data_IF_573643848319
#
_entry.id   IF_573643848319
#
_cell.length_a   1.000
_cell.length_b   1.000
_cell.length_c   1.000
_cell.angle_alpha   90.00
_cell.angle_beta   90.00
_cell.angle_gamma   90.00
#
_symmetry.space_group_name_H-M   'P 1'
#
loop_
_entity.id
_entity.type
_entity.pdbx_description
1 polymer ?
#
# COMPACT_ATOMS: atom_id res chain seq x y z
N UNK A 1 -5.01 3.21 -0.25
CA UNK A 1 -5.02 2.52 -1.56
C UNK A 1 -6.77 2.18 -2.02
N UNK A 2 -7.55 1.82 -0.55
CA UNK A 2 -8.77 1.21 -0.34
C UNK A 2 -9.73 2.42 -1.07
N UNK A 3 -9.45 3.95 -0.89
CA UNK A 3 -10.23 4.65 -1.62
C UNK A 3 -10.15 4.76 -3.51
N UNK A 4 -8.78 4.69 -3.93
CA UNK A 4 -8.42 4.63 -5.48
C UNK A 4 -9.19 3.22 -5.85
N UNK A 5 -9.00 2.04 -4.45
CA UNK A 5 -9.78 0.86 -5.48
C UNK A 5 -11.30 1.18 -5.41
N UNK A 6 -11.74 1.59 -4.67
CA UNK A 6 -13.20 2.53 -4.86
C UNK A 6 -13.68 2.86 -6.12
N UNK A 7 -12.51 3.91 -6.68
CA UNK A 7 -12.61 5.16 -7.98
C UNK A 7 -12.69 3.64 -8.79
N UNK A 8 -11.16 2.77 -9.06
CA UNK A 8 -10.94 1.58 -10.15
C UNK A 8 -12.42 1.05 -9.99
N UNK A 9 -12.75 0.08 -9.14
CA UNK A 9 -13.55 -1.00 -9.18
C UNK A 9 -15.00 -0.09 -9.41
N UNK A 10 -15.69 0.16 -8.82
CA UNK A 10 -16.32 0.71 -8.61
C UNK A 10 -16.97 2.32 -8.84
N UNK A 11 -16.28 2.97 -9.61
CA UNK A 11 -16.56 4.37 -9.87
C UNK A 11 -18.00 4.64 -9.58
N UNK A 12 -18.79 4.08 -10.27
CA UNK A 12 -20.84 4.80 -10.45
C UNK A 12 -20.76 4.46 -8.99
N UNK A 13 -20.44 4.01 -8.01
CA UNK A 13 -21.41 4.68 -6.70
C UNK A 13 -20.58 5.45 -5.58
N UNK A 14 -19.19 6.08 -6.42
CA UNK A 14 -18.92 7.02 -5.90
C UNK A 14 -19.83 7.94 -5.53
N UNK A 15 -19.93 9.23 -4.76
CA UNK A 15 -20.92 10.02 -4.41
C UNK A 15 -19.83 11.48 -4.92
N UNK A 16 -19.55 11.55 -6.13
CA UNK A 16 -18.52 13.11 -6.93
C UNK A 16 -19.31 14.25 -6.23
N UNK A 17 -21.03 13.90 -6.21
CA UNK A 17 -21.08 15.59 -5.73
C UNK A 17 -21.10 15.81 -4.54
N UNK A 18 -20.57 14.93 -4.05
CA UNK A 18 -20.42 15.78 -2.36
C UNK A 18 -18.71 16.05 -2.05
N UNK A 19 -17.94 15.01 -2.95
CA UNK A 19 -16.43 15.54 -2.58
C UNK A 19 -15.75 16.91 -3.53
N UNK A 20 -17.22 17.54 -3.87
CA UNK A 20 -16.50 19.16 -4.10
C UNK A 20 -15.36 18.93 -5.42
N UNK A 21 -14.61 19.95 -5.25
CA UNK A 21 -14.04 19.65 -7.04
C UNK A 21 -12.86 18.29 -6.78
N UNK A 22 -13.07 17.95 -5.90
CA UNK A 22 -11.95 17.11 -5.83
C UNK A 22 -12.90 15.51 -6.45
N UNK A 23 -14.23 15.47 -6.45
CA UNK A 23 -15.25 14.84 -6.78
C UNK A 23 -15.19 15.50 -8.49
N UNK A 24 -15.35 16.35 -8.35
CA UNK A 24 -15.17 17.05 -10.37
C UNK A 24 -14.05 16.31 -10.79
N UNK A 25 -13.04 16.35 -10.13
CA UNK A 25 -11.62 15.76 -10.47
C UNK A 25 -11.69 14.31 -10.47
N UNK A 26 -11.96 13.56 -10.26
CA UNK A 26 -12.38 12.12 -9.58
C UNK A 26 -13.19 11.57 -11.25
N UNK A 27 -14.25 12.42 -11.26
CA UNK A 27 -15.31 11.94 -12.58
C UNK A 27 -14.77 12.13 -13.81
N UNK A 28 -13.87 13.32 -13.39
CA UNK A 28 -13.02 13.57 -15.04
C UNK A 28 -12.21 12.14 -15.33
N UNK A 29 -11.53 12.03 -14.33
CA UNK A 29 -10.48 10.81 -14.41
C UNK A 29 -11.22 9.60 -14.70
N UNK A 30 -12.11 8.91 -14.10
CA UNK A 30 -13.23 8.02 -14.80
C UNK A 30 -14.15 8.15 -15.79
N UNK A 31 -14.32 9.50 -16.63
CA UNK A 31 -14.86 9.52 -17.66
C UNK A 31 -13.74 9.51 -18.98
N UNK A 32 -12.63 10.25 -18.75
CA UNK A 32 -12.04 10.24 -19.46
C UNK A 32 -10.77 9.15 -20.11
N UNK A 33 -10.15 9.12 -18.55
CA UNK A 33 -8.89 8.33 -18.96
C UNK A 33 -8.99 7.07 -17.69
N UNK A 34 -10.26 6.37 -17.73
CA UNK A 34 -10.60 5.14 -17.12
C UNK A 34 -9.30 4.19 -17.23
N UNK A 35 -9.36 3.71 -18.51
CA UNK A 35 -8.64 2.76 -18.52
C UNK A 35 -7.22 3.17 -17.45
N UNK A 36 -6.29 4.62 -17.63
CA UNK A 36 -5.12 4.61 -17.29
C UNK A 36 -5.03 4.78 -15.40
N UNK A 37 -6.48 4.95 -14.96
CA UNK A 37 -7.08 5.14 -14.02
C UNK A 37 -6.51 3.53 -13.57
N UNK A 38 -7.62 2.61 -13.87
CA UNK A 38 -7.07 0.51 -13.72
C UNK A 38 -6.04 0.27 -13.76
N UNK A 39 -5.36 0.99 -14.59
CA UNK A 39 -3.46 0.50 -14.76
C UNK A 39 -2.58 0.81 -14.19
N UNK A 40 -2.75 1.92 -13.09
CA UNK A 40 -2.07 2.90 -12.27
C UNK A 40 -2.46 2.00 -11.31
N UNK A 41 -4.15 1.35 -10.94
CA UNK A 41 -4.10 0.36 -9.65
C UNK A 41 -3.67 -0.41 -9.74
N UNK A 42 -3.43 -1.53 -10.76
CA UNK A 42 -2.86 -2.18 -10.83
C UNK A 42 -1.72 -2.76 -10.87
N UNK A 43 -1.04 -1.80 -11.22
CA UNK A 43 0.37 -1.24 -10.76
C UNK A 43 1.21 -1.11 -9.52
N UNK A 44 0.13 -0.17 -8.88
CA UNK A 44 0.31 0.31 -7.39
C UNK A 44 0.31 -1.27 -6.72
N UNK A 45 -0.76 -2.22 -6.71
CA UNK A 45 -0.88 -3.26 -5.94
C UNK A 45 0.67 -4.37 -6.49
N UNK A 46 1.12 -4.25 -7.45
CA UNK A 46 2.10 -4.85 -7.64
C UNK A 46 2.73 -4.80 -7.23
N UNK A 47 3.34 -2.89 -6.93
CA UNK A 47 4.58 -2.18 -6.22
C UNK A 47 4.19 -3.16 -4.70
N UNK A 48 2.68 -2.73 -4.32
CA UNK A 48 2.81 -3.09 -2.58
C UNK A 48 3.19 -4.47 -2.71
N UNK A 49 2.92 -5.57 -3.59
CA UNK A 49 3.46 -7.06 -3.30
C UNK A 49 4.94 -6.72 -3.21
N UNK A 50 5.14 -6.15 -4.41
CA UNK A 50 6.64 -6.73 -4.33
C UNK A 50 7.12 -5.91 -2.63
N UNK A 51 7.22 -4.71 -2.36
CA UNK A 51 7.81 -3.87 -1.38
C UNK A 51 7.27 -5.31 -0.33
N UNK A 52 6.00 -5.65 0.35
CA UNK A 52 5.65 -6.82 1.16
C UNK A 52 6.60 -8.11 1.14
N UNK A 53 6.83 -8.56 0.34
CA UNK A 53 7.48 -9.36 -0.01
C UNK A 53 9.20 -8.88 0.23
N UNK A 54 9.71 -7.78 -0.30
CA UNK A 54 11.01 -7.64 0.68
C UNK A 54 11.26 -6.59 2.09
N UNK A 55 10.02 -6.37 2.50
CA UNK A 55 9.54 -6.71 3.75
C UNK A 55 9.86 -7.76 4.78
N UNK A 56 9.39 -8.86 4.45
CA UNK A 56 9.80 -10.10 4.99
C UNK A 56 11.64 -10.47 5.07
N UNK A 57 12.12 -9.91 3.90
CA UNK A 57 13.51 -10.25 3.87
C UNK A 57 14.46 -9.59 4.62
N UNK A 58 13.87 -8.24 4.68
CA UNK A 58 14.22 -7.19 5.82
C UNK A 58 14.37 -7.11 6.84
N UNK A 59 13.23 -7.80 6.73
CA UNK A 59 12.75 -8.58 8.97
C UNK A 59 13.95 -9.26 9.18
N UNK A 60 14.18 -10.38 8.14
CA UNK A 60 15.32 -11.36 8.75
C UNK A 60 16.24 -10.91 8.22
N UNK A 61 16.92 -9.97 7.47
CA UNK A 61 18.21 -9.15 7.97
C UNK A 61 18.69 -8.39 9.14
N UNK A 62 17.37 -8.27 9.87
CA UNK A 62 17.16 -7.26 10.80
C UNK A 62 17.28 -8.15 12.09
N UNK A 63 17.17 -9.34 11.93
CA UNK A 63 16.98 -10.37 13.38
C UNK A 63 15.34 -10.51 13.87
N UNK A 64 14.65 -10.21 12.99
CA UNK A 64 12.83 -10.49 13.06
C UNK A 64 12.64 -11.59 12.39
N UNK A 65 12.75 -12.60 13.59
CA UNK A 65 12.77 -14.10 13.08
C UNK A 65 11.53 -14.73 13.31
N UNK A 66 10.32 -13.89 14.48
CA UNK A 66 9.44 -15.05 14.46
C UNK A 66 8.58 -14.64 13.20
N UNK A 67 7.79 -15.83 12.83
CA UNK A 67 6.80 -15.87 11.76
C UNK A 67 5.84 -14.79 11.57
N UNK A 68 4.49 -14.35 13.02
CA UNK A 68 4.22 -14.00 13.19
C UNK A 68 3.94 -12.35 12.55
N UNK A 69 4.81 -11.81 13.75
CA UNK A 69 5.73 -10.58 13.73
C UNK A 69 5.60 -10.23 11.60
N UNK A 70 6.58 -11.39 11.05
CA UNK A 70 7.35 -11.19 9.69
C UNK A 70 5.65 -10.65 8.73
N UNK A 71 4.97 -11.93 9.31
CA UNK A 71 3.85 -12.12 8.79
C UNK A 71 2.89 -10.83 8.78
N UNK A 72 2.98 -9.95 10.23
CA UNK A 72 1.91 -8.55 10.13
C UNK A 72 2.42 -7.39 9.20
N UNK A 73 4.22 -7.61 9.20
CA UNK A 73 5.13 -6.60 8.40
C UNK A 73 4.75 -7.04 6.51
N UNK A 74 4.52 -7.49 6.42
CA UNK A 74 3.93 -8.23 5.30
C UNK A 74 2.51 -7.87 4.88
N UNK A 75 1.48 -7.73 5.95
CA UNK A 75 0.01 -7.60 5.70
C UNK A 75 0.00 -5.79 5.54
N UNK A 76 0.64 -5.35 6.43
CA UNK A 76 0.80 -3.81 6.73
C UNK A 76 1.49 -3.33 5.66
N UNK A 77 2.58 -3.48 4.78
CA UNK A 77 3.23 -3.17 3.55
C UNK A 77 2.10 -3.24 2.24
N UNK A 78 1.77 -4.37 2.68
CA UNK A 78 0.96 -4.40 1.32
C UNK A 78 -0.50 -3.72 1.63
N UNK A 79 -1.10 -3.12 2.71
CA UNK A 79 -1.89 -2.48 2.99
C UNK A 79 -1.59 -0.77 2.11
N UNK A 80 -0.98 -0.51 3.47
CA UNK A 80 -0.13 0.69 3.63
C UNK A 80 1.25 1.36 2.36
N UNK A 81 1.84 0.42 1.60
CA UNK A 81 2.87 0.40 0.85
C UNK A 81 3.72 1.01 1.55
N UNK A 82 4.82 2.00 1.11
CA UNK A 82 6.19 2.52 1.30
C UNK A 82 6.06 3.17 2.69
N UNK A 83 4.65 3.56 3.23
CA UNK A 83 4.41 3.93 4.70
C UNK A 83 4.66 3.08 5.77
N UNK A 84 4.31 1.86 5.23
CA UNK A 84 5.21 0.98 6.40
C UNK A 84 6.10 0.56 6.25
N UNK A 85 6.86 -0.13 4.43
CA UNK A 85 8.05 -0.90 4.41
C UNK A 85 8.71 0.18 4.76
N UNK A 86 9.14 1.81 4.73
CA UNK A 86 10.10 2.55 5.54
C UNK A 86 10.36 2.55 6.90
N UNK A 87 9.00 2.09 7.76
CA UNK A 87 9.36 2.43 9.12
C UNK A 87 10.21 1.01 9.39
N UNK A 88 10.10 0.24 8.76
CA UNK A 88 11.01 -1.13 8.83
C UNK A 88 12.28 -1.00 8.30
N UNK A 89 12.68 -0.07 6.98
CA UNK A 89 13.82 0.36 6.02
C UNK A 89 14.49 0.99 7.86
N UNK A 90 13.79 1.96 8.34
CA UNK A 90 14.20 3.04 9.33
C UNK A 90 14.54 2.36 10.58
N UNK A 91 13.88 1.36 10.64
CA UNK A 91 14.32 0.00 12.15
C UNK A 91 15.41 -0.11 12.41
N UNK A 92 16.06 0.23 13.47
CA UNK A 92 17.17 -0.19 13.94
C UNK A 92 17.17 -1.42 15.26
N UNK A 93 17.58 -2.92 14.79
CA UNK A 93 17.39 -3.61 15.86
C UNK A 93 17.98 -3.37 17.13
N UNK A 94 17.92 -3.61 18.38
CA UNK A 94 18.10 -3.36 19.61
C UNK A 94 19.33 -4.13 19.67
N UNK A 95 20.58 -3.66 20.16
CA UNK A 95 22.03 -4.75 20.43
C UNK A 95 21.59 -5.14 21.09
N UNK A 96 21.86 -6.47 21.05
CA UNK A 96 21.52 -8.14 22.15
C UNK A 96 22.42 -7.67 22.91
N UNK A 97 22.02 -7.14 24.41
CA UNK A 97 23.00 -7.29 25.72
C UNK A 97 23.42 -8.94 25.48
N UNK A 98 24.28 -9.35 25.58
CA UNK A 98 25.03 -10.61 25.74
C UNK A 98 24.90 -10.67 27.36
N UNK A 99 24.36 -11.42 28.06
CA UNK A 99 24.62 -12.24 29.63
C UNK A 99 24.78 -13.17 29.56
#
# INVERSE_FOLDING_TARGET
>A
ILFFKWVTLWPSTIPYNYLGIFGTFLNYLVKNHHKWVCYGFWVSWLIHIVEAFYGVKLCQSKGITDPAVQFHWFIQTLLFGYASFGLLVSYKPSAKKQY
#
